data_IF_239116091793
#
_entry.id   IF_239116091793
#
_cell.length_a   1.000
_cell.length_b   1.000
_cell.length_c   1.000
_cell.angle_alpha   90.00
_cell.angle_beta   90.00
_cell.angle_gamma   90.00
#
_symmetry.space_group_name_H-M   'P 1'
#
loop_
_entity.id
_entity.type
_entity.pdbx_description
1 polymer ?
#
# COMPACT_ATOMS: atom_id res chain seq x y z
N UNK A 1 7.05 7.17 13.61
CA UNK A 1 7.12 8.69 12.98
C UNK A 1 6.34 9.06 14.33
N UNK A 2 7.08 9.75 15.01
CA UNK A 2 6.04 10.55 16.20
C UNK A 2 6.24 12.21 16.09
N UNK A 3 7.49 12.37 15.40
CA UNK A 3 7.95 13.89 15.23
C UNK A 3 8.11 14.61 13.46
N UNK A 4 7.59 15.34 12.96
CA UNK A 4 8.26 16.08 11.52
C UNK A 4 10.18 15.95 11.80
N UNK A 5 10.34 15.68 10.67
CA UNK A 5 11.26 15.74 10.78
C UNK A 5 12.10 14.13 10.59
N UNK A 6 11.34 13.14 11.40
CA UNK A 6 12.18 11.79 11.27
C UNK A 6 12.17 10.94 10.13
N UNK A 7 11.80 11.09 9.28
CA UNK A 7 11.37 10.44 8.15
C UNK A 7 11.94 11.21 7.15
N UNK A 8 12.00 12.40 7.23
CA UNK A 8 13.37 13.13 6.43
C UNK A 8 14.52 12.69 6.38
N UNK A 9 15.00 12.40 7.93
CA UNK A 9 16.28 12.01 8.26
C UNK A 9 16.70 10.74 7.94
N UNK A 10 15.26 9.52 8.28
CA UNK A 10 15.68 8.67 7.34
C UNK A 10 15.76 8.10 6.07
N UNK A 11 14.82 8.91 5.32
CA UNK A 11 14.71 9.10 3.51
C UNK A 11 16.47 9.31 3.20
N UNK A 12 16.64 10.75 3.85
CA UNK A 12 18.00 11.13 3.37
C UNK A 12 19.05 9.86 3.95
N UNK A 13 19.07 9.41 4.36
CA UNK A 13 20.01 8.20 4.29
C UNK A 13 20.01 7.15 3.72
N UNK A 14 18.64 6.31 4.05
CA UNK A 14 18.19 5.13 2.76
C UNK A 14 18.09 5.62 0.90
N UNK A 15 18.04 6.66 0.78
CA UNK A 15 17.80 7.05 -0.59
C UNK A 15 17.10 6.27 -1.12
N UNK A 16 15.65 6.04 -1.09
CA UNK A 16 14.68 5.02 -2.01
C UNK A 16 14.70 5.52 -3.00
N UNK A 17 14.72 4.31 -3.92
CA UNK A 17 14.88 4.05 -5.32
C UNK A 17 13.01 4.30 -5.74
N UNK A 18 12.18 4.37 -4.57
CA UNK A 18 10.80 4.60 -4.91
C UNK A 18 9.73 4.54 -3.96
N UNK A 19 9.13 5.12 -3.59
CA UNK A 19 8.48 5.16 -2.32
C UNK A 19 7.00 4.81 -1.79
N UNK A 20 5.90 4.48 -1.15
CA UNK A 20 4.78 4.02 -0.89
C UNK A 20 4.19 4.68 0.02
N UNK A 21 3.48 5.05 -0.09
CA UNK A 21 1.93 5.92 0.99
C UNK A 21 0.96 5.33 1.10
N UNK A 22 0.63 4.94 1.76
CA UNK A 22 -0.66 4.05 1.91
C UNK A 22 -1.91 4.10 2.56
N UNK A 23 -1.53 4.79 3.44
CA UNK A 23 -3.43 5.97 3.81
C UNK A 23 -2.72 7.35 4.67
N UNK A 24 -3.30 7.71 5.21
CA UNK A 24 -3.57 9.11 6.18
C UNK A 24 -4.25 8.50 7.27
N UNK A 25 -3.66 8.11 7.84
CA UNK A 25 -4.69 7.29 9.54
C UNK A 25 -4.81 8.09 10.42
N UNK A 26 -4.97 8.16 11.48
CA UNK A 26 -4.95 8.93 13.15
C UNK A 26 -3.75 8.26 13.97
N UNK A 27 -3.20 7.07 13.14
CA UNK A 27 -2.10 7.13 13.75
C UNK A 27 -0.98 8.05 14.40
N UNK A 28 -0.81 8.41 15.33
CA UNK A 28 0.09 9.27 15.48
C UNK A 28 -0.36 10.87 15.87
N UNK A 29 -1.83 10.89 15.51
CA UNK A 29 -2.35 12.61 15.68
C UNK A 29 -2.15 12.99 17.08
N UNK A 30 -2.13 12.35 17.94
CA UNK A 30 -1.96 12.97 19.56
C UNK A 30 -0.39 13.97 19.28
N UNK A 31 0.77 13.44 18.75
CA UNK A 31 2.39 13.90 18.30
C UNK A 31 2.19 14.84 17.25
N UNK A 32 1.48 14.67 16.24
CA UNK A 32 1.25 15.49 14.91
C UNK A 32 0.40 16.71 14.82
N UNK A 33 -0.99 16.60 15.79
CA UNK A 33 -1.75 16.98 16.12
C UNK A 33 -3.17 17.36 14.76
N UNK A 34 -2.56 16.71 13.56
CA UNK A 34 -3.58 16.76 12.54
C UNK A 34 -3.78 16.01 11.79
N UNK A 35 -4.41 15.14 10.95
CA UNK A 35 -4.10 14.83 9.32
C UNK A 35 -3.44 15.26 8.54
N UNK A 36 -2.92 16.84 8.35
CA UNK A 36 -2.74 17.45 7.36
C UNK A 36 -0.92 17.58 7.92
N UNK A 37 -0.84 17.39 9.44
CA UNK A 37 0.58 17.38 9.35
C UNK A 37 1.41 16.15 9.52
N UNK A 38 0.32 14.91 9.65
CA UNK A 38 0.41 13.10 9.31
C UNK A 38 1.03 13.43 8.00
N UNK A 39 -0.17 14.00 7.04
CA UNK A 39 0.73 14.01 5.53
C UNK A 39 1.69 14.39 5.23
N UNK A 40 2.07 15.83 5.88
CA UNK A 40 3.70 16.47 5.59
C UNK A 40 4.14 15.01 6.55
N UNK A 41 4.86 15.08 7.66
CA UNK A 41 5.52 14.01 7.68
C UNK A 41 5.77 12.93 7.17
N UNK A 42 4.65 12.03 6.53
CA UNK A 42 4.70 11.14 5.42
C UNK A 42 5.56 11.61 4.20
N UNK A 43 4.97 12.55 3.73
CA UNK A 43 5.88 12.96 2.34
C UNK A 43 7.43 13.54 2.97
N UNK A 44 7.37 13.38 3.85
CA UNK A 44 9.18 14.07 3.90
C UNK A 44 9.89 12.53 3.51
N UNK A 45 9.42 11.56 3.43
CA UNK A 45 9.87 10.66 2.29
C UNK A 45 10.26 10.87 1.32
N UNK A 46 10.29 12.47 0.45
CA UNK A 46 10.37 12.43 -1.19
C UNK A 46 12.27 13.09 -1.14
N UNK A 47 11.96 13.80 0.45
CA UNK A 47 13.34 14.76 0.52
C UNK A 47 14.48 13.79 0.29
N UNK A 48 14.60 12.42 0.48
CA UNK A 48 15.87 11.60 -0.07
C UNK A 48 15.55 10.93 -0.90
N UNK A 49 14.99 10.67 -2.00
CA UNK A 49 14.24 10.53 -3.26
C UNK A 49 15.25 11.38 -4.69
N UNK A 50 15.87 10.74 -5.33
CA UNK A 50 16.27 11.33 -7.08
C UNK A 50 14.73 11.49 -7.16
N UNK A 51 15.14 12.64 -8.18
CA UNK A 51 14.32 13.10 -9.27
C UNK A 51 14.02 12.10 -10.12
N UNK A 52 12.64 11.81 -10.55
CA UNK A 52 11.81 10.78 -11.94
C UNK A 52 11.46 9.54 -10.95
N UNK A 53 12.30 9.27 -9.75
CA UNK A 53 11.79 7.95 -8.49
C UNK A 53 10.28 7.74 -8.76
N UNK A 54 9.49 6.47 -8.86
CA UNK A 54 8.21 6.42 -8.65
C UNK A 54 7.91 6.61 -7.06
N UNK A 55 6.51 7.03 -7.01
CA UNK A 55 5.59 7.23 -5.86
C UNK A 55 4.41 6.71 -5.86
N UNK A 56 4.48 5.63 -5.04
CA UNK A 56 3.07 4.73 -5.67
C UNK A 56 2.26 5.50 -3.85
N UNK A 57 0.97 6.02 -4.22
CA UNK A 57 -0.23 6.74 -3.48
C UNK A 57 -1.44 5.90 -3.09
N UNK A 58 -2.05 5.88 -2.37
CA UNK A 58 -3.61 5.19 -1.98
C UNK A 58 -4.49 6.06 -2.09
N UNK A 59 -5.05 6.02 -3.77
CA UNK A 59 -5.84 7.42 -4.16
C UNK A 59 -7.42 6.92 -3.97
N UNK A 60 -7.63 5.98 -2.35
CA UNK A 60 -8.57 5.95 -1.77
C UNK A 60 -8.70 6.94 -0.66
N UNK A 61 -7.03 7.12 -0.46
CA UNK A 61 -7.52 8.40 0.46
C UNK A 61 -7.61 9.73 0.34
N UNK A 62 -8.40 10.10 0.53
CA UNK A 62 -8.77 11.79 0.03
C UNK A 62 -7.32 12.68 0.26
N UNK A 63 -6.55 12.55 1.24
CA UNK A 63 -5.55 13.54 1.17
C UNK A 63 -4.76 13.37 0.43
N UNK A 64 -3.79 11.86 0.03
CA UNK A 64 -3.25 11.24 -0.85
C UNK A 64 -3.47 11.77 -2.21
N UNK A 65 -4.89 11.49 -2.64
CA UNK A 65 -5.80 11.72 -4.14
C UNK A 65 -5.55 13.29 -4.28
N UNK A 66 -5.80 14.00 -3.22
CA UNK A 66 -5.60 15.58 -3.02
C UNK A 66 -4.33 15.98 -3.63
N UNK A 67 -2.83 15.83 -2.82
CA UNK A 67 -1.81 16.13 -3.32
C UNK A 67 -0.91 15.47 -4.10
N UNK A 68 -1.03 14.91 -4.66
CA UNK A 68 -0.41 13.64 -6.35
C UNK A 68 -0.68 14.46 -7.39
N UNK A 69 -1.19 15.26 -7.41
CA UNK A 69 -0.98 16.28 -8.74
C UNK A 69 0.19 17.20 -8.55
N UNK A 70 0.49 16.99 -7.22
CA UNK A 70 1.53 18.59 -7.01
C UNK A 70 2.65 17.86 -6.32
N UNK A 71 2.80 16.48 -6.51
CA UNK A 71 4.19 16.00 -6.39
C UNK A 71 5.31 15.97 -7.47
N UNK A 72 6.51 16.50 -7.30
CA UNK A 72 7.25 16.46 -8.40
C UNK A 72 8.00 15.07 -8.19
N UNK A 73 7.70 14.21 -8.38
CA UNK A 73 7.17 12.63 -9.09
C UNK A 73 6.77 12.21 -10.01
N UNK A 74 7.39 11.04 -10.51
CA UNK A 74 6.39 10.31 -11.28
C UNK A 74 5.60 9.43 -10.00
N UNK A 75 4.64 9.77 -9.61
CA UNK A 75 3.03 9.62 -9.16
C UNK A 75 2.70 8.65 -9.98
N UNK A 76 1.73 7.28 -8.82
CA UNK A 76 1.33 5.84 -9.42
C UNK A 76 0.13 6.07 -8.48
N UNK A 77 -1.30 6.75 -8.96
CA UNK A 77 -2.33 6.36 -7.89
C UNK A 77 -3.07 4.44 -8.26
N UNK A 78 -2.90 4.47 -6.70
CA UNK A 78 -3.92 2.82 -6.57
C UNK A 78 -4.99 3.04 -5.92
N UNK A 79 -5.71 2.03 -5.85
CA UNK A 79 -7.14 1.56 -4.85
C UNK A 79 -8.13 0.81 -5.34
N UNK A 80 -9.04 1.18 -5.00
CA UNK A 80 -10.09 -0.06 -5.09
C UNK A 80 -11.53 0.78 -5.35
N UNK A 81 -11.82 2.53 -4.73
CA UNK A 81 -12.83 2.79 -5.10
C UNK A 81 -12.42 3.50 -5.78
N UNK A 82 -11.57 4.10 -6.76
CA UNK A 82 -11.10 5.08 -7.52
C UNK A 82 -10.37 4.67 -8.68
N UNK A 83 -10.38 5.71 -10.01
CA UNK A 83 -10.08 5.43 -10.94
C UNK A 83 -8.93 5.55 -11.41
N UNK A 84 -7.69 5.40 -10.08
CA UNK A 84 -6.66 5.26 -10.17
C UNK A 84 -5.66 4.35 -11.61
N UNK A 85 -4.50 4.51 -11.68
CA UNK A 85 -3.70 4.00 -12.41
C UNK A 85 -3.55 2.80 -12.27
N UNK A 86 -3.68 1.88 -10.98
CA UNK A 86 -3.69 0.24 -10.83
C UNK A 86 -4.79 0.87 -10.00
N UNK A 87 -5.95 -0.13 -10.28
CA UNK A 87 -6.93 -1.06 -9.28
C UNK A 87 -7.10 -2.38 -9.32
N UNK A 88 -7.89 -2.85 -8.23
CA UNK A 88 -8.85 -3.83 -8.22
C UNK A 88 -9.89 -3.91 -8.71
N UNK A 89 -10.56 -5.28 -9.51
CA UNK A 89 -11.62 -5.33 -10.01
C UNK A 89 -12.30 -6.88 -9.64
N UNK A 90 -13.46 -7.00 -9.97
CA UNK A 90 -13.87 -8.54 -9.78
C UNK A 90 -13.72 -8.92 -8.48
N UNK A 91 -13.55 -8.50 -7.44
CA UNK A 91 -13.17 -8.65 -6.02
C UNK A 91 -14.31 -9.60 -5.62
N UNK A 92 -13.89 -10.61 -5.17
CA UNK A 92 -14.51 -11.81 -4.14
C UNK A 92 -13.80 -12.48 -2.83
N UNK A 93 -14.45 -12.19 -1.64
CA UNK A 93 -13.56 -12.44 -0.54
C UNK A 93 -14.34 -13.74 0.30
N UNK A 94 -13.86 -14.42 1.09
CA UNK A 94 -14.03 -15.51 1.91
C UNK A 94 -13.01 -15.22 3.00
N UNK A 95 -13.85 -16.06 4.06
CA UNK A 95 -12.83 -16.06 5.06
C UNK A 95 -11.37 -16.15 5.60
N UNK A 96 -10.73 -16.76 4.57
CA UNK A 96 -9.60 -17.29 4.12
C UNK A 96 -8.74 -16.38 3.27
N UNK A 97 -9.55 -16.40 1.71
CA UNK A 97 -8.62 -15.88 0.90
C UNK A 97 -9.04 -14.19 0.25
N UNK A 98 -8.84 -13.71 -0.32
CA UNK A 98 -9.22 -12.58 -1.48
C UNK A 98 -8.85 -12.69 -2.88
N UNK A 99 -9.45 -12.98 -4.12
CA UNK A 99 -9.64 -12.94 -5.19
C UNK A 99 -10.12 -11.64 -5.99
N UNK A 100 -8.83 -11.14 -7.16
CA UNK A 100 -9.09 -9.98 -7.86
C UNK A 100 -8.79 -10.09 -8.94
N UNK A 101 -8.40 -9.30 -9.51
CA UNK A 101 -8.16 -8.67 -11.14
C UNK A 101 -7.01 -7.18 -10.66
N UNK A 102 -6.31 -7.31 -11.04
CA UNK A 102 -5.38 -5.96 -11.02
C UNK A 102 -5.30 -5.64 -12.05
N UNK A 103 -6.14 -4.36 -12.64
CA UNK A 103 -6.13 -3.53 -13.58
C UNK A 103 -5.54 -2.80 -13.87
N UNK A 104 -4.49 -2.32 -14.56
CA UNK A 104 -3.92 -0.85 -15.33
C UNK A 104 -4.34 -0.48 -16.83
N UNK A 105 -3.84 0.45 -17.17
CA UNK A 105 -4.10 0.90 -18.57
C UNK A 105 -3.58 -0.33 -19.46
N UNK A 106 -2.84 -0.81 -19.12
CA UNK A 106 -1.96 -1.59 -20.37
C UNK A 106 -2.05 -3.58 -20.08
N UNK A 107 -2.60 -3.79 -19.35
CA UNK A 107 -3.14 -4.86 -18.54
C UNK A 107 -3.62 -5.01 -17.37
N UNK A 108 -4.03 -6.38 -17.31
CA UNK A 108 -4.57 -7.27 -16.41
C UNK A 108 -4.55 -8.41 -15.78
N UNK A 109 -4.35 -8.57 -14.64
CA UNK A 109 -4.41 -10.47 -14.30
C UNK A 109 -4.66 -10.63 -12.84
N UNK A 110 -5.01 -11.85 -12.49
CA UNK A 110 -6.05 -12.45 -11.44
C UNK A 110 -4.61 -12.71 -10.42
N UNK A 111 -5.23 -12.12 -9.37
CA UNK A 111 -4.13 -12.50 -7.92
C UNK A 111 -5.38 -12.85 -7.11
N UNK A 112 -4.29 -13.91 -6.37
CA UNK A 112 -5.45 -14.62 -5.02
C UNK A 112 -4.56 -14.07 -4.11
N UNK A 113 -4.98 -13.57 -3.19
CA UNK A 113 -4.25 -13.63 -1.56
C UNK A 113 -4.45 -14.55 -0.40
N UNK A 114 -3.76 -15.18 0.12
CA UNK A 114 -4.40 -16.09 1.31
C UNK A 114 -4.71 -15.52 2.48
N UNK A 115 -5.20 -14.15 2.34
CA UNK A 115 -5.64 -13.66 3.64
C UNK A 115 -6.63 -12.84 2.96
N UNK A 116 -7.98 -12.37 4.08
CA UNK A 116 -9.09 -11.95 3.72
C UNK A 116 -8.76 -9.94 4.06
N UNK A 117 -9.75 -9.34 3.06
CA UNK A 117 -10.09 -7.87 3.96
C UNK A 117 -9.48 -7.22 2.86
N UNK A 118 -10.07 -6.04 2.67
CA UNK A 118 -10.32 -4.73 1.98
C UNK A 118 -8.56 -4.52 1.74
N UNK A 119 -8.11 -4.18 3.44
CA UNK A 119 -7.10 -3.73 3.36
C UNK A 119 -5.61 -4.07 2.73
N UNK A 120 -5.94 -5.72 3.00
CA UNK A 120 -5.12 -6.46 2.22
C UNK A 120 -4.78 -5.91 0.55
N UNK A 121 -5.51 -6.15 0.04
CA UNK A 121 -6.36 -5.86 -1.35
C UNK A 121 -5.15 -4.41 -1.79
N UNK A 122 -5.53 -3.42 -0.74
CA UNK A 122 -4.97 -1.96 -0.95
C UNK A 122 -3.07 -2.23 -0.85
N UNK A 123 -3.13 -3.15 0.25
CA UNK A 123 -1.46 -3.55 0.56
C UNK A 123 -0.42 -4.01 -0.91
N UNK A 124 -1.75 -5.13 -1.32
CA UNK A 124 -1.40 -5.77 -2.80
C UNK A 124 -0.98 -4.89 -3.96
N UNK A 125 -2.45 -4.45 -3.92
CA UNK A 125 -2.20 -3.07 -5.44
C UNK A 125 -1.09 -2.51 -5.11
N UNK A 126 -0.62 -1.44 -3.67
CA UNK A 126 0.90 -0.86 -3.37
C UNK A 126 2.13 -1.93 -4.12
N UNK A 127 2.01 -2.97 -3.84
CA UNK A 127 3.46 -4.20 -3.69
C UNK A 127 3.48 -4.14 -5.54
N UNK A 128 2.08 -4.48 -6.37
CA UNK A 128 1.79 -4.43 -7.69
C UNK A 128 2.22 -3.54 -8.10
N UNK A 129 2.39 -2.46 -7.91
CA UNK A 129 2.75 -1.00 -8.15
C UNK A 129 4.18 -1.07 -8.41
N UNK A 130 5.18 -1.10 -7.11
CA UNK A 130 6.31 -1.31 -6.79
C UNK A 130 7.00 -2.39 -7.90
N UNK A 131 6.06 -3.67 -8.14
CA UNK A 131 6.97 -4.91 -9.09
C UNK A 131 6.48 -4.36 -10.00
N UNK A 132 5.60 -3.32 -10.76
CA UNK A 132 5.55 -2.81 -12.53
C UNK A 132 6.66 -2.12 -12.33
N UNK A 133 7.10 -1.23 -11.55
CA UNK A 133 7.97 -0.23 -12.08
C UNK A 133 9.49 -0.70 -11.71
N UNK A 134 9.32 -1.74 -11.31
CA UNK A 134 10.94 -2.50 -11.14
C UNK A 134 11.19 -3.47 -12.77
N UNK A 135 9.97 -3.42 -13.57
CA UNK A 135 9.77 -4.66 -14.35
C UNK A 135 9.63 -5.85 -14.11
N UNK A 136 9.32 -6.15 -12.94
CA UNK A 136 8.72 -7.36 -12.92
C UNK A 136 7.16 -8.08 -13.87
N UNK A 137 7.40 -9.24 -14.30
CA UNK A 137 6.27 -10.08 -14.93
C UNK A 137 4.96 -9.83 -14.10
N UNK A 138 3.67 -9.73 -14.97
CA UNK A 138 2.28 -10.52 -14.32
C UNK A 138 2.37 -11.32 -13.57
N UNK A 139 3.01 -12.23 -14.24
CA UNK A 139 3.05 -13.73 -13.65
C UNK A 139 4.31 -13.70 -12.07
N UNK A 140 5.27 -13.11 -12.16
CA UNK A 140 5.87 -12.83 -10.49
C UNK A 140 5.50 -12.59 -9.90
N UNK A 141 4.53 -11.20 -9.89
CA UNK A 141 3.96 -9.68 -9.31
C UNK A 141 2.47 -11.05 -8.19
N UNK A 142 2.41 -11.20 -9.69
CA UNK A 142 1.11 -12.49 -9.08
C UNK A 142 1.39 -13.58 -7.80
N UNK A 143 2.41 -14.65 -8.37
CA UNK A 143 3.14 -15.82 -7.85
C UNK A 143 3.76 -14.82 -6.36
N UNK A 144 4.00 -13.57 -6.14
CA UNK A 144 4.78 -13.27 -5.36
C UNK A 144 3.69 -12.80 -3.78
N UNK A 145 2.63 -12.46 -4.55
CA UNK A 145 1.67 -11.89 -4.04
C UNK A 145 0.64 -13.25 -3.21
N UNK A 146 0.57 -14.16 -3.93
CA UNK A 146 0.44 -15.10 -3.73
C UNK A 146 0.83 -15.98 -2.83
N UNK A 147 1.84 -16.28 -2.19
CA UNK A 147 2.96 -16.52 -1.89
C UNK A 147 2.60 -15.55 -0.40
N UNK A 148 2.16 -14.45 0.12
CA UNK A 148 2.32 -13.73 0.87
C UNK A 148 1.30 -14.36 2.07
N UNK A 149 2.11 -14.32 3.29
CA UNK A 149 1.17 -14.72 4.69
C UNK A 149 1.41 -13.41 5.44
N UNK A 150 0.08 -13.69 6.50
CA UNK A 150 -0.21 -12.57 7.13
C UNK A 150 1.54 -13.07 8.27
N UNK A 151 2.01 -12.61 8.64
CA UNK A 151 3.00 -12.44 9.66
C UNK A 151 2.74 -12.15 11.04
N UNK A 152 3.82 -12.95 12.25
CA UNK A 152 3.29 -12.92 13.69
C UNK A 152 1.94 -12.89 13.84
N UNK A 153 1.41 -12.20 15.16
CA UNK A 153 0.38 -11.92 15.94
C UNK A 153 -0.67 -11.20 15.42
N UNK A 154 -0.12 -10.78 13.90
CA UNK A 154 -1.42 -10.34 13.08
C UNK A 154 -2.24 -11.13 12.41
N UNK A 155 -3.78 -11.66 12.88
CA UNK A 155 -4.78 -12.41 12.26
C UNK A 155 -4.78 -13.64 12.30
N UNK A 156 -3.56 -14.06 13.20
CA UNK A 156 -3.10 -15.07 13.08
C UNK A 156 -4.49 -15.75 13.80
N UNK A 157 -5.10 -16.78 12.93
CA UNK A 157 -6.23 -17.61 13.04
C UNK A 157 -5.97 -19.09 13.18
N UNK A 158 -5.90 -19.65 14.26
CA UNK A 158 -6.26 -21.05 14.65
C UNK A 158 -7.38 -21.92 15.40
N UNK A 159 -7.79 -23.09 15.41
CA UNK A 159 -8.62 -24.06 15.71
C UNK A 159 -8.09 -24.37 17.32
N UNK A 160 -9.03 -24.31 17.99
CA UNK A 160 -8.61 -24.96 19.59
C UNK A 160 -9.92 -25.38 20.10
N UNK A 161 -10.29 -26.60 20.30
CA UNK A 161 -11.32 -27.06 21.15
C UNK A 161 -12.95 -27.10 20.27
N UNK A 162 -12.53 -26.66 19.32
CA UNK A 162 -14.05 -26.66 18.05
C UNK A 162 -14.21 -25.08 17.75
N UNK A 163 -13.26 -23.96 18.06
CA UNK A 163 -14.04 -22.42 18.03
C UNK A 163 -12.61 -21.90 17.14
N UNK A 164 -12.99 -21.72 16.46
CA UNK A 164 -11.74 -20.55 15.91
C UNK A 164 -11.33 -19.60 16.57
N UNK A 165 -9.90 -18.93 16.74
CA UNK A 165 -9.24 -17.98 17.77
C UNK A 165 -8.86 -17.19 16.54
N UNK A 166 -8.94 -15.94 16.76
CA UNK A 166 -8.12 -14.89 15.62
C UNK A 166 -7.59 -14.10 16.60
N UNK A 167 -6.30 -14.36 17.00
CA UNK A 167 -5.45 -13.47 17.30
C UNK A 167 -4.91 -12.13 16.79
N UNK A 168 -5.27 -11.31 17.28
CA UNK A 168 -4.54 -9.84 16.28
C UNK A 168 -4.05 -8.70 17.23
#
# INVERSE_FOLDING_TARGET
MSHAGEIERLSKIAQPAAAVITNIGVSHIENLGSKEAILNAKLEILKGMKPGSPVALCGDDPLLRRVAPFIPFQTVLYGIENDGNVRAEDIQETPLETRFTVCTKYMSFPVTLNVPGRHNIKNALAAAVCGIQFGLTTDEIALGLTRYRAGGMRQHRYERGGFSIIED
#
